data_IF_247912334404
#
_entry.id   IF_247912334404
#
_cell.length_a   1.000
_cell.length_b   1.000
_cell.length_c   1.000
_cell.angle_alpha   90.00
_cell.angle_beta   90.00
_cell.angle_gamma   90.00
#
_symmetry.space_group_name_H-M   'P 1'
#
loop_
_entity.id
_entity.type
_entity.pdbx_description
1 polymer ?
#
# COMPACT_ATOMS: atom_id res chain seq x y z
N UNK A 1 2.81 -22.39 -22.65
CA UNK A 1 2.07 -22.77 -21.23
C UNK A 1 1.33 -20.95 -20.72
N UNK A 2 0.57 -21.12 -21.31
CA UNK A 2 -0.30 -19.58 -21.13
C UNK A 2 -1.01 -19.81 -19.76
N UNK A 3 -0.17 -18.63 -19.09
CA UNK A 3 -0.78 -18.91 -17.60
C UNK A 3 -2.26 -17.59 -17.52
N UNK A 4 -3.47 -18.42 -17.07
CA UNK A 4 -4.93 -18.24 -17.14
C UNK A 4 -4.95 -16.46 -16.04
N UNK A 5 -4.05 -15.81 -15.99
CA UNK A 5 -4.55 -14.67 -15.15
C UNK A 5 -5.24 -14.06 -15.23
N UNK A 6 -6.34 -14.26 -14.13
CA UNK A 6 -7.59 -14.34 -13.34
C UNK A 6 -7.93 -12.34 -13.87
N UNK A 7 -9.25 -12.24 -14.63
CA UNK A 7 -9.30 -10.89 -14.83
C UNK A 7 -9.48 -10.02 -13.63
N UNK A 8 -9.60 -10.57 -12.37
CA UNK A 8 -9.50 -9.93 -11.13
C UNK A 8 -8.39 -9.91 -10.62
N UNK A 9 -7.20 -10.40 -10.78
CA UNK A 9 -5.93 -10.50 -10.75
C UNK A 9 -5.39 -9.00 -11.30
N UNK A 10 -5.67 -9.09 -12.98
CA UNK A 10 -5.73 -8.13 -14.02
C UNK A 10 -5.69 -6.55 -13.38
N UNK A 11 -7.07 -7.01 -12.11
CA UNK A 11 -7.93 -4.97 -12.02
C UNK A 11 -7.07 -4.95 -10.95
N UNK A 12 -6.25 -5.62 -9.87
CA UNK A 12 -5.70 -5.62 -8.59
C UNK A 12 -4.51 -5.00 -8.87
N UNK A 13 -3.76 -5.63 -10.18
CA UNK A 13 -2.51 -5.00 -10.14
C UNK A 13 -2.52 -3.95 -11.32
N UNK A 14 -3.25 -3.23 -12.27
CA UNK A 14 -3.92 -2.32 -12.43
C UNK A 14 -4.16 -0.72 -11.60
N UNK A 15 -5.18 -1.39 -10.65
CA UNK A 15 -5.13 -0.10 -9.04
C UNK A 15 -4.00 -0.34 -8.61
N UNK A 16 -2.87 -1.05 -8.46
CA UNK A 16 -1.74 -0.58 -7.78
C UNK A 16 -0.94 0.30 -8.24
N UNK A 17 -1.02 0.28 -9.76
CA UNK A 17 -0.18 1.06 -10.55
C UNK A 17 -0.87 2.79 -10.26
N UNK A 18 -1.88 2.86 -10.48
CA UNK A 18 -3.00 4.26 -10.42
C UNK A 18 -2.69 4.54 -8.67
N UNK A 19 -1.79 3.96 -7.67
CA UNK A 19 -1.44 5.01 -6.56
C UNK A 19 0.07 5.79 -6.63
N UNK A 20 -0.20 6.86 -7.98
CA UNK A 20 0.18 8.53 -7.59
C UNK A 20 -0.49 9.00 -7.59
N UNK A 21 0.35 9.89 -6.29
CA UNK A 21 -0.57 11.01 -5.74
C UNK A 21 -1.48 11.70 -6.58
N UNK A 22 -1.60 11.94 -7.93
CA UNK A 22 -1.96 12.61 -8.74
C UNK A 22 -3.85 12.07 -9.50
N UNK A 23 -3.45 10.77 -8.92
CA UNK A 23 -4.93 10.05 -9.42
C UNK A 23 -5.84 9.79 -8.96
N UNK A 24 -6.38 10.79 -8.97
CA UNK A 24 -7.95 10.84 -8.14
C UNK A 24 -9.02 10.04 -8.52
N UNK A 25 -9.25 8.64 -7.43
CA UNK A 25 -9.97 7.60 -7.53
C UNK A 25 -11.68 8.08 -7.01
N UNK A 26 -12.33 7.68 -7.93
CA UNK A 26 -13.95 8.66 -7.98
C UNK A 26 -14.17 7.54 -6.84
N UNK A 27 -15.45 7.85 -5.83
CA UNK A 27 -15.51 8.04 -4.05
C UNK A 27 -16.57 6.47 -4.01
N UNK A 28 -17.12 5.74 -5.22
CA UNK A 28 -17.31 4.65 -5.47
C UNK A 28 -16.58 3.09 -5.54
N UNK A 29 -15.54 3.99 -6.24
CA UNK A 29 -14.20 2.91 -6.37
C UNK A 29 -13.33 2.90 -4.70
N UNK A 30 -13.51 4.13 -4.36
CA UNK A 30 -12.65 4.48 -2.84
C UNK A 30 -13.30 3.17 -1.98
N UNK A 31 -14.28 3.17 -1.97
CA UNK A 31 -15.17 2.24 -1.07
C UNK A 31 -15.64 1.16 -1.45
N UNK A 32 -15.20 0.70 -2.46
CA UNK A 32 -15.17 -0.54 -3.25
C UNK A 32 -13.93 -1.50 -2.45
N UNK A 33 -13.11 -0.65 -3.14
CA UNK A 33 -11.54 -0.82 -2.79
C UNK A 33 -10.78 -0.96 -1.64
N UNK A 34 -11.74 -0.03 -0.53
CA UNK A 34 -11.94 0.58 0.79
C UNK A 34 -10.53 -0.64 1.69
N UNK A 35 -10.88 -1.60 1.67
CA UNK A 35 -10.47 -2.98 2.63
C UNK A 35 -9.33 -3.42 2.04
N UNK A 36 -8.98 -2.91 0.33
CA UNK A 36 -7.34 -3.58 -0.14
C UNK A 36 -6.55 -2.47 -0.15
N UNK A 37 -6.97 -1.09 0.05
CA UNK A 37 -6.23 -0.30 0.10
C UNK A 37 -6.03 0.65 1.28
N UNK A 38 -6.80 0.20 2.37
CA UNK A 38 -6.64 -0.11 3.63
C UNK A 38 -5.02 -0.68 4.35
N UNK A 39 -4.71 0.66 5.41
CA UNK A 39 -3.28 0.19 5.98
C UNK A 39 -3.71 -0.90 7.01
N UNK A 40 -2.60 -2.17 7.17
CA UNK A 40 -3.27 -2.90 7.83
C UNK A 40 -2.80 -3.12 9.37
N UNK A 41 -2.27 -1.50 9.23
CA UNK A 41 -1.86 -1.39 11.03
C UNK A 41 -2.80 -0.87 11.38
N UNK A 42 -3.26 0.08 10.49
CA UNK A 42 -4.32 1.46 11.63
C UNK A 42 -5.44 1.78 11.13
N UNK A 43 -5.81 0.50 9.54
CA UNK A 43 -7.27 1.14 8.59
C UNK A 43 -7.61 2.09 7.44
N UNK A 44 -6.25 3.14 7.89
CA UNK A 44 -6.07 4.58 7.13
C UNK A 44 -6.37 3.72 5.67
N UNK A 45 -7.33 4.44 4.66
CA UNK A 45 -7.49 4.36 3.42
C UNK A 45 -6.26 5.11 2.89
N UNK A 46 -6.06 4.78 2.05
CA UNK A 46 -4.92 5.63 1.47
C UNK A 46 -5.38 5.96 -0.13
N UNK A 47 -5.99 5.36 -0.32
CA UNK A 47 -6.83 6.02 -1.79
C UNK A 47 -7.88 7.63 -1.53
N UNK A 48 -8.02 7.98 0.18
CA UNK A 48 -8.50 8.70 0.16
C UNK A 48 -7.54 10.01 0.10
N UNK A 49 -8.39 11.20 -0.91
CA UNK A 49 -7.93 12.13 -1.66
C UNK A 49 -6.65 13.18 -0.48
N UNK A 50 -7.24 13.07 0.70
CA UNK A 50 -6.82 13.47 2.06
C UNK A 50 -5.55 12.40 2.59
N UNK A 51 -5.37 11.91 2.05
CA UNK A 51 -3.87 11.39 2.00
C UNK A 51 -2.74 11.89 1.02
N UNK A 52 -2.11 12.36 2.17
CA UNK A 52 -0.43 12.87 1.23
C UNK A 52 0.49 11.96 1.34
N UNK A 53 0.83 10.83 2.17
CA UNK A 53 1.79 10.11 2.44
C UNK A 53 2.00 9.22 1.24
N UNK A 54 3.30 8.46 1.60
CA UNK A 54 3.64 7.33 0.69
C UNK A 54 3.01 6.01 0.64
N UNK A 55 2.67 5.02 -0.33
CA UNK A 55 2.47 3.62 0.46
C UNK A 55 3.32 2.90 0.29
N UNK A 56 3.42 1.54 0.91
CA UNK A 56 3.95 0.63 0.86
C UNK A 56 3.73 -0.47 0.88
N UNK A 57 4.15 -1.20 0.03
CA UNK A 57 3.84 -3.11 0.19
C UNK A 57 4.54 -3.61 0.54
N UNK A 58 4.37 -4.30 1.29
CA UNK A 58 5.01 -5.57 1.87
C UNK A 58 5.49 -6.57 0.85
N UNK A 59 6.76 -6.86 0.67
CA UNK A 59 7.11 -7.72 -0.65
C UNK A 59 7.12 -9.42 -0.46
N UNK A 60 6.25 -10.00 1.00
CA UNK A 60 6.27 -11.13 1.94
C UNK A 60 4.76 -11.44 1.61
N UNK A 61 4.18 -10.37 2.31
CA UNK A 61 2.72 -10.71 2.45
C UNK A 61 1.49 -9.97 1.75
N UNK A 62 2.07 -9.04 1.22
CA UNK A 62 1.34 -8.18 0.48
C UNK A 62 0.53 -7.03 0.89
N UNK A 63 0.29 -7.02 1.88
CA UNK A 63 -0.08 -6.09 2.77
C UNK A 63 0.82 -5.07 2.61
N UNK A 64 -0.73 -3.61 2.51
CA UNK A 64 0.11 -2.27 2.30
C UNK A 64 -0.34 -1.64 3.65
N UNK A 65 0.84 -0.69 3.42
CA UNK A 65 0.96 0.19 4.94
C UNK A 65 1.00 1.81 3.98
N UNK A 66 0.77 2.73 5.42
CA UNK A 66 1.12 3.98 5.51
C UNK A 66 2.37 4.10 5.88
N UNK A 67 1.99 5.83 5.38
CA UNK A 67 3.89 6.16 5.59
C UNK A 67 4.10 6.00 6.78
N UNK A 68 3.44 6.27 8.01
CA UNK A 68 3.38 6.73 9.37
C UNK A 68 3.88 5.06 9.72
N UNK A 69 2.74 4.08 9.61
CA UNK A 69 3.15 2.59 10.17
C UNK A 69 4.29 2.17 9.88
N UNK A 70 4.92 2.15 8.09
CA UNK A 70 5.79 1.38 7.67
C UNK A 70 6.98 2.31 8.57
N UNK A 71 7.16 3.93 9.05
CA UNK A 71 8.35 3.89 9.30
C UNK A 71 8.57 3.92 10.80
N UNK A 72 7.20 3.74 11.17
CA UNK A 72 7.09 2.90 12.80
C UNK A 72 7.47 1.66 13.27
N UNK A 73 7.34 0.41 11.64
CA UNK A 73 7.56 -0.75 11.88
C UNK A 73 9.41 -0.45 11.08
N UNK A 74 10.11 0.23 10.60
CA UNK A 74 11.30 0.31 9.65
C UNK A 74 12.31 0.83 11.01
N UNK A 75 11.80 2.33 11.35
CA UNK A 75 11.98 3.26 12.45
C UNK A 75 12.88 2.29 13.58
N UNK A 76 12.33 1.31 14.37
CA UNK A 76 13.03 0.09 14.74
C UNK A 76 14.54 0.33 14.45
N UNK A 77 14.37 -0.18 12.89
CA UNK A 77 16.22 -0.49 12.69
C UNK A 77 16.92 0.61 12.13
N UNK A 78 16.44 1.91 12.77
CA UNK A 78 17.85 3.07 12.41
C UNK A 78 18.41 2.83 13.90
N UNK A 79 18.35 2.74 15.30
CA UNK A 79 19.25 2.56 16.15
C UNK A 79 20.00 1.04 16.14
N UNK A 80 20.21 0.40 15.04
CA UNK A 80 21.08 -0.60 15.00
C UNK A 80 22.23 -0.43 14.39
N UNK A 81 22.76 0.54 13.38
CA UNK A 81 23.61 0.99 13.15
C UNK A 81 24.83 1.54 13.86
N UNK A 82 24.41 1.62 15.54
CA UNK A 82 26.32 1.73 15.86
C UNK A 82 26.73 -0.10 16.16
N UNK A 83 28.19 -0.11 15.74
CA UNK A 83 29.04 -0.79 15.76
C UNK A 83 28.78 -2.50 15.05
N UNK A 84 29.41 -2.63 13.78
CA UNK A 84 30.44 -3.54 13.80
C UNK A 84 31.82 -2.63 13.84
N UNK A 85 31.92 -3.58 14.87
CA UNK A 85 33.75 -3.66 15.16
C UNK A 85 34.55 -4.32 14.14
#
# INVERSE_FOLDING_TARGET
MGKKMNEDEMRKERIINLLTPDVLVCKDCREKYKELTSCAVCGKNMLDPNYKGMVYQCPVCNKLYCEECWNKMEGIKKESKGIFR
#
